data_IF_473700006225
#
_entry.id   IF_473700006225
#
_cell.length_a   1.000
_cell.length_b   1.000
_cell.length_c   1.000
_cell.angle_alpha   90.00
_cell.angle_beta   90.00
_cell.angle_gamma   90.00
#
_symmetry.space_group_name_H-M   'P 1'
#
loop_
_entity.id
_entity.type
_entity.pdbx_description
1 polymer ?
#
# COMPACT_ATOMS: atom_id res chain seq x y z
N UNK A 1 -6.36 2.60 83.41
CA UNK A 1 -6.22 3.56 82.92
C UNK A 1 -6.52 3.55 81.31
N UNK A 2 -6.89 4.33 80.62
CA UNK A 2 -7.58 4.74 79.66
C UNK A 2 -7.06 5.98 78.78
N UNK A 3 -6.80 5.75 77.42
CA UNK A 3 -6.51 6.30 76.64
C UNK A 3 -7.63 6.97 76.06
N UNK A 4 -7.91 8.01 76.14
CA UNK A 4 -8.79 9.13 75.42
C UNK A 4 -8.27 9.68 73.66
N UNK A 5 -7.94 8.96 73.14
CA UNK A 5 -7.84 9.38 71.02
C UNK A 5 -8.78 10.34 71.35
N UNK A 6 -8.00 11.40 71.13
CA UNK A 6 -8.76 12.94 70.43
C UNK A 6 -8.93 13.03 68.97
N UNK A 7 -10.05 12.09 68.82
CA UNK A 7 -10.67 12.48 67.49
C UNK A 7 -11.14 14.12 66.60
N UNK A 8 -9.65 14.95 66.40
CA UNK A 8 -9.85 16.09 65.44
C UNK A 8 -10.80 15.38 64.33
N UNK A 9 -11.64 15.07 64.08
CA UNK A 9 -12.27 14.97 62.90
C UNK A 9 -12.65 17.13 62.59
N UNK A 10 -11.51 17.26 61.70
CA UNK A 10 -11.71 18.57 60.94
C UNK A 10 -12.40 18.44 60.06
N UNK A 11 -13.37 19.80 59.55
CA UNK A 11 -14.37 18.98 58.44
C UNK A 11 -13.41 20.42 57.51
N UNK A 12 -14.18 20.46 55.91
CA UNK A 12 -13.64 21.05 55.04
C UNK A 12 -14.46 22.27 54.81
N UNK A 13 -13.73 23.00 54.59
CA UNK A 13 -14.11 24.73 54.16
C UNK A 13 -14.58 25.28 52.78
N UNK A 14 -15.74 25.58 52.80
CA UNK A 14 -16.68 25.76 51.37
C UNK A 14 -15.27 26.63 50.52
N UNK A 15 -14.57 27.20 51.05
CA UNK A 15 -13.46 27.49 49.74
C UNK A 15 -12.58 26.16 49.60
N UNK A 16 -12.06 25.61 49.99
CA UNK A 16 -10.98 24.41 50.05
C UNK A 16 -11.75 23.54 48.86
N UNK A 17 -13.45 23.45 49.05
CA UNK A 17 -13.85 22.43 48.11
C UNK A 17 -14.08 23.30 46.72
N UNK A 18 -14.11 24.62 46.61
CA UNK A 18 -14.37 25.27 45.12
C UNK A 18 -13.01 25.36 44.50
N UNK A 19 -11.70 25.38 45.38
CA UNK A 19 -10.51 25.33 44.99
C UNK A 19 -10.57 23.68 44.56
N UNK A 20 -10.37 22.68 45.43
CA UNK A 20 -10.17 21.60 44.46
C UNK A 20 -11.30 20.95 43.92
N UNK A 21 -12.22 21.60 43.33
CA UNK A 21 -13.06 21.16 41.77
C UNK A 21 -11.98 22.22 40.94
N UNK A 22 -11.57 23.23 41.37
CA UNK A 22 -10.77 24.17 39.89
C UNK A 22 -9.90 23.23 39.46
N UNK A 23 -8.91 23.19 40.60
CA UNK A 23 -7.83 22.54 40.23
C UNK A 23 -8.02 20.97 39.51
N UNK A 24 -8.97 20.33 39.99
CA UNK A 24 -10.00 18.74 39.44
C UNK A 24 -9.99 19.56 37.62
N UNK A 25 -10.50 20.56 37.47
CA UNK A 25 -11.12 21.21 36.21
C UNK A 25 -10.04 20.92 35.24
N UNK A 26 -8.97 22.01 35.70
CA UNK A 26 -7.78 22.02 34.67
C UNK A 26 -7.22 21.41 34.31
N UNK A 27 -6.99 19.51 35.66
CA UNK A 27 -6.44 18.75 35.16
C UNK A 27 -6.75 17.84 34.17
N UNK A 28 -8.25 17.74 34.49
CA UNK A 28 -8.95 16.84 33.30
C UNK A 28 -8.79 17.92 32.03
N UNK A 29 -8.62 18.94 31.99
CA UNK A 29 -8.55 19.79 30.53
C UNK A 29 -7.13 19.26 29.80
N UNK A 30 -6.24 19.26 30.65
CA UNK A 30 -4.72 18.98 30.45
C UNK A 30 -4.67 17.41 29.53
N UNK A 31 -5.82 16.40 31.09
CA UNK A 31 -6.17 15.10 30.31
C UNK A 31 -6.31 14.84 29.04
N UNK A 32 -7.54 15.63 28.86
CA UNK A 32 -8.82 15.56 27.70
C UNK A 32 -7.59 16.08 26.40
N UNK A 33 -6.83 17.11 26.47
CA UNK A 33 -5.71 17.43 25.55
C UNK A 33 -4.78 16.68 24.92
N UNK A 34 -4.11 15.86 25.69
CA UNK A 34 -3.21 14.97 25.55
C UNK A 34 -4.10 13.83 25.06
N UNK A 35 -5.27 13.29 25.42
CA UNK A 35 -6.16 12.01 25.39
C UNK A 35 -6.32 12.15 23.48
N UNK A 36 -6.35 13.60 23.43
CA UNK A 36 -7.26 13.81 21.88
C UNK A 36 -5.76 13.68 20.99
N UNK A 37 -4.81 14.15 21.34
CA UNK A 37 -3.16 14.15 21.25
C UNK A 37 -2.86 12.73 20.46
N UNK A 38 -3.10 11.80 21.44
CA UNK A 38 -2.86 10.17 20.97
C UNK A 38 -3.64 9.95 20.08
N UNK A 39 -5.17 10.11 20.51
CA UNK A 39 -6.00 9.35 19.30
C UNK A 39 -5.63 9.68 18.19
N UNK A 40 -5.34 10.89 17.88
CA UNK A 40 -4.91 11.47 16.43
C UNK A 40 -3.93 10.51 15.91
N UNK A 41 -2.75 10.74 16.65
CA UNK A 41 -1.21 9.90 16.46
C UNK A 41 -1.69 8.15 15.88
N UNK A 42 -2.88 7.38 17.18
CA UNK A 42 -2.99 6.50 16.74
C UNK A 42 -3.75 6.15 15.21
N UNK A 43 -4.86 7.22 14.94
CA UNK A 43 -5.21 6.84 13.69
C UNK A 43 -4.53 6.92 12.31
N UNK A 44 -3.67 8.14 12.49
CA UNK A 44 -2.60 7.89 11.29
C UNK A 44 -1.35 6.82 11.55
N UNK A 45 -1.05 6.61 12.30
CA UNK A 45 -0.40 5.26 12.54
C UNK A 45 -1.04 3.89 11.61
N UNK A 46 -2.50 4.03 12.05
CA UNK A 46 -3.26 3.08 11.55
C UNK A 46 -3.74 2.73 10.42
N UNK A 47 -3.90 4.11 9.71
CA UNK A 47 -3.54 4.93 8.02
C UNK A 47 -2.41 4.36 7.66
N UNK A 48 -0.97 4.50 8.32
CA UNK A 48 0.27 4.37 7.73
C UNK A 48 0.53 3.10 7.70
N UNK A 49 0.10 2.24 8.43
CA UNK A 49 0.29 0.80 8.29
C UNK A 49 -0.58 -0.02 6.92
N UNK A 50 -2.07 0.64 6.90
CA UNK A 50 -2.84 0.19 5.85
C UNK A 50 -2.26 0.42 4.78
N UNK A 51 -1.86 1.57 4.49
CA UNK A 51 -1.22 1.90 2.91
C UNK A 51 0.10 1.17 2.60
N UNK A 52 0.87 0.88 3.71
CA UNK A 52 2.33 0.16 3.58
C UNK A 52 1.79 -1.03 2.94
N UNK A 53 0.30 -2.27 3.85
CA UNK A 53 0.65 -3.14 3.82
C UNK A 53 -0.34 -3.27 2.15
N UNK A 54 -0.87 -2.29 1.53
CA UNK A 54 -1.95 -2.46 0.84
C UNK A 54 -0.57 -2.21 -0.68
N UNK A 55 0.47 -1.53 -0.69
CA UNK A 55 1.67 -1.22 -1.73
C UNK A 55 2.33 -2.33 -1.24
N UNK A 56 2.29 -3.25 -0.38
CA UNK A 56 3.49 -4.31 -0.50
C UNK A 56 2.92 -5.55 -0.70
N UNK A 57 1.60 -5.89 -0.43
CA UNK A 57 0.61 -6.84 -1.26
C UNK A 57 0.47 -6.82 -2.71
N UNK A 58 0.48 -5.07 -3.32
CA UNK A 58 0.37 -4.99 -4.74
C UNK A 58 1.71 -5.41 -5.44
N UNK A 59 2.95 -5.07 -4.54
CA UNK A 59 4.18 -5.42 -5.08
C UNK A 59 4.44 -6.64 -5.34
N UNK A 60 4.13 -7.63 -4.25
CA UNK A 60 4.58 -9.03 -4.17
C UNK A 60 3.95 -9.93 -4.82
N UNK A 61 2.57 -9.78 -5.54
CA UNK A 61 1.75 -10.68 -6.44
C UNK A 61 2.76 -9.77 -7.72
N UNK A 62 2.85 -8.33 -7.99
CA UNK A 62 3.14 -7.90 -9.30
C UNK A 62 4.43 -8.75 -9.65
N UNK A 63 5.67 -8.76 -8.46
CA UNK A 63 6.61 -9.69 -7.98
C UNK A 63 6.72 -10.68 -8.79
N UNK A 64 5.47 -11.87 -8.17
CA UNK A 64 5.69 -13.18 -8.31
C UNK A 64 4.77 -13.66 -10.19
N UNK A 65 4.39 -12.15 -10.45
CA UNK A 65 3.66 -13.19 -11.61
C UNK A 65 4.96 -12.27 -12.76
N UNK A 66 5.51 -11.26 -12.26
CA UNK A 66 6.69 -10.69 -13.25
C UNK A 66 7.64 -12.30 -13.52
N UNK A 67 8.15 -12.51 -12.88
CA UNK A 67 8.88 -13.80 -12.64
C UNK A 67 8.87 -14.93 -13.30
N UNK A 68 7.51 -14.78 -13.18
CA UNK A 68 7.24 -16.04 -14.65
C UNK A 68 6.89 -15.84 -15.66
N UNK A 69 7.15 -14.56 -16.16
CA UNK A 69 6.76 -14.03 -17.46
C UNK A 69 7.71 -15.32 -18.42
N UNK A 70 7.25 -15.23 -19.36
CA UNK A 70 7.50 -15.96 -20.21
C UNK A 70 7.86 -17.71 -20.24
N UNK A 71 7.50 -17.86 -19.39
CA UNK A 71 7.97 -19.43 -19.19
C UNK A 71 6.86 -20.19 -20.13
N UNK A 72 7.17 -21.17 -21.08
CA UNK A 72 7.04 -21.84 -22.41
C UNK A 72 7.04 -22.98 -22.02
N UNK A 73 6.75 -24.00 -21.81
CA UNK A 73 7.17 -25.34 -21.74
C UNK A 73 6.83 -26.30 -23.21
N UNK A 74 5.59 -25.65 -23.70
CA UNK A 74 5.58 -25.74 -25.03
C UNK A 74 6.71 -25.26 -26.58
N UNK A 75 7.07 -24.61 -25.78
CA UNK A 75 7.88 -23.81 -26.92
C UNK A 75 7.00 -23.63 -28.43
N UNK A 76 6.29 -22.17 -27.77
CA UNK A 76 5.08 -21.90 -28.13
C UNK A 76 5.66 -20.94 -29.02
N UNK A 77 6.53 -19.87 -28.25
CA UNK A 77 7.53 -19.22 -29.08
C UNK A 77 6.70 -17.53 -28.87
N UNK A 78 5.70 -17.58 -27.86
CA UNK A 78 5.11 -16.23 -27.48
C UNK A 78 6.07 -15.22 -27.11
N UNK A 79 5.78 -14.10 -26.34
CA UNK A 79 6.70 -12.82 -26.11
C UNK A 79 6.03 -12.83 -25.01
N UNK A 80 6.74 -12.79 -23.38
CA UNK A 80 6.29 -13.18 -22.17
C UNK A 80 5.83 -11.79 -21.57
N UNK A 81 6.42 -10.79 -22.38
CA UNK A 81 6.07 -9.63 -22.35
C UNK A 81 5.03 -9.09 -23.26
N UNK A 82 3.47 -8.52 -22.79
CA UNK A 82 2.58 -8.11 -24.01
C UNK A 82 2.38 -6.98 -24.04
N UNK A 83 1.05 -6.26 -24.01
CA UNK A 83 0.85 -4.76 -23.93
C UNK A 83 1.56 -4.43 -22.99
N UNK A 84 2.77 -2.96 -23.09
CA UNK A 84 3.65 -2.83 -21.99
C UNK A 84 3.37 -0.96 -22.07
N UNK A 85 2.90 -0.37 -21.35
CA UNK A 85 3.31 1.26 -20.88
C UNK A 85 3.95 1.34 -19.59
N UNK A 86 3.75 2.86 -19.28
CA UNK A 86 4.62 3.36 -18.06
C UNK A 86 3.63 2.90 -17.03
N UNK A 87 2.21 2.65 -17.36
CA UNK A 87 1.29 2.24 -16.61
C UNK A 87 0.39 1.16 -16.45
N UNK A 88 0.58 0.37 -17.37
CA UNK A 88 -0.18 -0.86 -17.99
C UNK A 88 1.10 -1.92 -18.31
N UNK A 89 0.97 -3.35 -17.73
CA UNK A 89 1.97 -4.45 -17.99
C UNK A 89 1.15 -5.37 -18.28
N UNK A 90 1.51 -5.99 -19.32
CA UNK A 90 0.59 -7.56 -20.04
C UNK A 90 1.72 -8.31 -19.39
N UNK A 91 1.66 -9.51 -18.44
CA UNK A 91 2.40 -10.87 -18.16
C UNK A 91 1.93 -11.91 -19.04
N UNK A 92 2.61 -12.78 -19.95
CA UNK A 92 2.24 -13.83 -20.33
C UNK A 92 3.27 -14.88 -20.04
N UNK A 93 2.21 -16.41 -19.53
CA UNK A 93 2.86 -17.24 -19.38
C UNK A 93 2.20 -18.51 -19.91
N UNK A 94 2.32 -20.09 -20.69
CA UNK A 94 2.27 -20.97 -20.64
C UNK A 94 2.17 -22.14 -19.25
N UNK A 95 1.47 -21.58 -18.72
CA UNK A 95 1.53 -22.45 -17.00
C UNK A 95 1.41 -24.04 -17.71
N UNK A 96 -0.37 -24.71 -18.41
CA UNK A 96 -0.36 -25.93 -18.48
C UNK A 96 0.32 -26.52 -19.18
N UNK A 97 0.89 -26.06 -19.82
CA UNK A 97 1.68 -26.70 -21.22
C UNK A 97 1.66 -27.21 -22.59
N UNK A 98 0.05 -26.23 -23.03
CA UNK A 98 -0.79 -26.54 -23.94
C UNK A 98 -0.52 -25.50 -25.36
N UNK A 99 0.45 -24.73 -24.95
CA UNK A 99 1.28 -23.89 -26.10
C UNK A 99 -0.18 -22.44 -26.38
N UNK A 100 -1.36 -22.09 -25.61
CA UNK A 100 -1.65 -21.20 -25.56
C UNK A 100 -1.18 -20.22 -24.12
N UNK A 101 -1.28 -19.00 -24.47
CA UNK A 101 -1.68 -18.01 -22.99
C UNK A 101 -2.98 -17.49 -22.44
N UNK A 102 -4.17 -18.19 -22.70
CA UNK A 102 -5.22 -17.66 -22.68
C UNK A 102 -5.99 -18.24 -21.39
N UNK A 103 -5.62 -19.52 -20.26
CA UNK A 103 -6.12 -19.72 -19.23
C UNK A 103 -5.51 -18.16 -18.04
N UNK A 104 -6.67 -18.21 -17.41
CA UNK A 104 -6.69 -17.42 -16.07
C UNK A 104 -5.36 -16.76 -15.78
N UNK A 105 -4.34 -18.01 -15.50
CA UNK A 105 -3.14 -17.69 -14.61
C UNK A 105 -2.00 -17.17 -15.57
N UNK A 106 -2.81 -17.24 -17.58
CA UNK A 106 -1.71 -17.44 -18.18
C UNK A 106 -1.87 -15.92 -18.97
N UNK A 107 -2.05 -15.45 -18.60
CA UNK A 107 -2.52 -13.82 -19.50
C UNK A 107 -2.81 -12.96 -17.94
N UNK A 108 -2.02 -12.52 -17.43
CA UNK A 108 -2.06 -11.42 -16.64
C UNK A 108 -1.83 -10.07 -16.91
N UNK A 109 -3.09 -8.90 -16.72
CA UNK A 109 -2.51 -7.27 -16.66
C UNK A 109 -3.00 -6.60 -15.70
N UNK A 110 -1.34 -5.71 -15.19
CA UNK A 110 -1.50 -4.67 -14.30
C UNK A 110 -1.92 -3.38 -15.57
N UNK A 111 -2.72 -2.59 -14.56
CA UNK A 111 -3.52 -0.82 -14.99
C UNK A 111 -3.13 0.02 -13.54
N UNK A 112 -3.01 1.04 -13.77
CA UNK A 112 -2.79 1.92 -13.02
C UNK A 112 -3.66 2.94 -13.59
N UNK A 113 -4.37 3.04 -12.54
CA UNK A 113 -5.70 4.68 -12.81
C UNK A 113 -4.98 6.08 -12.30
N UNK A 114 -4.74 6.77 -12.67
CA UNK A 114 -4.40 7.43 -11.74
C UNK A 114 -5.09 8.60 -11.19
N UNK A 115 -4.94 10.03 -10.67
CA UNK A 115 -5.67 10.88 -9.61
C UNK A 115 -6.59 10.86 -11.01
N UNK A 116 -6.88 11.40 -12.23
CA UNK A 116 -7.51 12.30 -12.94
C UNK A 116 -8.75 11.05 -13.51
N UNK A 117 -8.49 9.51 -13.33
CA UNK A 117 -9.31 8.86 -14.07
C UNK A 117 -10.63 9.44 -13.32
N UNK A 118 -11.84 9.26 -14.00
CA UNK A 118 -13.02 9.38 -13.47
C UNK A 118 -13.91 8.37 -12.25
N UNK A 119 -13.21 7.07 -13.24
CA UNK A 119 -14.35 5.81 -12.46
C UNK A 119 -12.88 5.30 -11.18
N UNK A 120 -11.91 5.13 -11.46
CA UNK A 120 -11.06 4.44 -10.56
C UNK A 120 -9.91 5.10 -10.41
N UNK A 121 -10.07 6.45 -9.57
CA UNK A 121 -8.90 7.26 -9.27
C UNK A 121 -8.26 6.93 -8.28
N UNK A 122 -6.96 6.60 -8.58
CA UNK A 122 -5.79 6.48 -7.49
C UNK A 122 -5.52 4.67 -7.66
N UNK A 123 -6.07 4.03 -8.40
CA UNK A 123 -6.48 1.84 -8.23
C UNK A 123 -5.38 1.39 -9.17
N UNK A 124 -4.60 -0.04 -8.19
CA UNK A 124 -3.77 -0.55 -9.42
C UNK A 124 -5.17 -1.47 -9.44
N UNK A 125 -5.44 -2.03 -10.25
CA UNK A 125 -6.36 -3.13 -10.96
C UNK A 125 -5.71 -4.28 -11.61
N UNK A 126 -5.64 -5.40 -11.72
CA UNK A 126 -5.70 -7.14 -12.39
C UNK A 126 -6.27 -7.32 -12.83
N UNK A 127 -6.41 -7.95 -14.24
CA UNK A 127 -7.29 -8.63 -15.09
C UNK A 127 -6.17 -9.96 -14.86
N UNK A 128 -6.99 -11.01 -15.25
CA UNK A 128 -6.78 -12.53 -15.54
C UNK A 128 -7.14 -13.29 -16.79
N UNK A 129 -6.52 -13.77 -17.38
CA UNK A 129 -7.03 -14.88 -18.29
C UNK A 129 -7.78 -13.90 -19.67
N UNK A 130 -7.82 -12.48 -19.44
CA UNK A 130 -8.41 -11.54 -20.40
C UNK A 130 -9.73 -11.17 -20.15
N UNK A 131 -9.93 -11.37 -19.00
CA UNK A 131 -11.54 -11.07 -18.15
C UNK A 131 -11.73 -9.80 -17.54
N UNK A 132 -12.45 -9.80 -16.13
CA UNK A 132 -12.67 -8.17 -16.11
C UNK A 132 -11.64 -7.79 -15.18
N UNK A 133 -11.26 -6.88 -15.19
CA UNK A 133 -10.36 -6.03 -13.99
C UNK A 133 -10.67 -5.85 -12.54
N UNK A 134 -9.63 -6.43 -11.32
CA UNK A 134 -10.39 -6.06 -10.43
C UNK A 134 -9.90 -5.82 -9.64
N UNK A 135 -10.61 -4.74 -8.60
CA UNK A 135 -9.03 -3.56 -7.75
C UNK A 135 -8.08 -4.98 -6.98
N UNK A 136 -6.77 -4.36 -7.05
CA UNK A 136 -6.20 -4.87 -6.14
C UNK A 136 -5.18 -4.06 -4.57
N UNK A 137 -5.36 -2.51 -5.40
CA UNK A 137 -4.81 -1.95 -4.19
C UNK A 137 -5.24 -0.19 -4.59
N UNK A 138 -6.01 0.51 -3.56
CA UNK A 138 -6.35 1.35 -3.13
C UNK A 138 -5.07 2.45 -2.75
N UNK A 139 -5.77 3.88 -3.02
CA UNK A 139 -5.06 5.13 -2.41
C UNK A 139 -3.74 4.72 -2.91
N UNK A 140 -3.60 4.89 -4.72
CA UNK A 140 -2.04 4.67 -4.97
C UNK A 140 -1.67 5.81 -5.64
N UNK A 141 -0.25 7.03 -5.26
CA UNK A 141 -0.33 7.94 -5.82
C UNK A 141 0.49 8.13 -7.34
N UNK A 142 0.93 6.67 -7.52
CA UNK A 142 1.63 6.43 -8.40
C UNK A 142 1.95 5.07 -8.54
N UNK A 143 1.99 4.73 -9.91
CA UNK A 143 2.41 3.02 -9.55
C UNK A 143 3.01 3.57 -11.59
N UNK A 144 4.35 2.97 -11.88
CA UNK A 144 5.26 3.05 -12.88
C UNK A 144 5.76 1.55 -13.03
N UNK A 145 5.99 1.75 -14.28
CA UNK A 145 6.58 0.22 -15.39
C UNK A 145 8.19 1.07 -15.93
N UNK A 146 8.73 0.41 -15.74
CA UNK A 146 10.00 1.25 -16.53
C UNK A 146 10.64 -0.52 -17.09
N UNK A 147 11.32 -0.38 -18.58
CA UNK A 147 11.56 -1.66 -19.18
C UNK A 147 12.80 -1.31 -19.93
N UNK A 148 13.72 -2.06 -19.40
CA UNK A 148 15.44 -2.53 -19.38
C UNK A 148 15.51 -3.87 -20.10
N UNK A 149 16.39 -3.60 -21.37
CA UNK A 149 16.59 -4.96 -22.14
C UNK A 149 18.06 -5.58 -21.40
N UNK A 150 18.34 -6.52 -21.84
CA UNK A 150 19.42 -7.41 -21.14
C UNK A 150 20.86 -6.97 -20.88
N UNK A 151 20.98 -5.31 -21.44
CA UNK A 151 22.31 -4.89 -20.92
C UNK A 151 22.00 -3.62 -20.43
N UNK A 152 20.51 -3.45 -19.86
CA UNK A 152 20.20 -2.92 -18.64
C UNK A 152 19.76 -0.88 -19.25
N UNK A 153 19.47 -1.24 -20.87
CA UNK A 153 19.28 -0.39 -21.78
C UNK A 153 17.68 -0.21 -21.65
N UNK A 154 17.16 0.98 -21.45
CA UNK A 154 15.49 1.63 -21.69
C UNK A 154 14.90 0.90 -22.72
N UNK A 155 14.16 0.04 -23.07
CA UNK A 155 13.67 -0.12 -24.55
C UNK A 155 11.82 -0.16 -24.07
N UNK A 156 11.60 -0.32 -25.21
CA UNK A 156 9.97 -0.25 -25.75
C UNK A 156 9.62 -1.39 -26.65
N UNK A 157 10.14 -2.30 -26.37
CA UNK A 157 10.30 -3.29 -27.80
C UNK A 157 10.23 -4.80 -26.76
N UNK A 158 8.89 -5.06 -26.89
CA UNK A 158 8.50 -6.13 -25.77
C UNK A 158 9.24 -7.37 -26.05
N UNK A 159 10.38 -8.05 -26.75
CA UNK A 159 10.61 -8.83 -27.19
C UNK A 159 12.38 -8.97 -26.92
N UNK A 160 13.02 -7.47 -26.81
CA UNK A 160 14.22 -7.07 -26.13
C UNK A 160 13.87 -6.82 -24.51
N UNK A 161 12.80 -7.09 -24.08
CA UNK A 161 12.91 -6.70 -22.56
C UNK A 161 13.30 -7.21 -21.61
N UNK A 162 14.08 -7.75 -20.66
CA UNK A 162 14.75 -8.52 -20.36
C UNK A 162 14.61 -8.39 -18.16
N UNK A 163 14.76 -6.98 -18.15
CA UNK A 163 14.04 -6.70 -17.04
C UNK A 163 13.23 -5.77 -16.91
N UNK A 164 12.61 -5.26 -15.60
CA UNK A 164 11.37 -4.57 -15.16
C UNK A 164 11.91 -3.87 -14.02
N UNK A 165 11.33 -2.61 -13.95
CA UNK A 165 11.32 -1.80 -12.85
C UNK A 165 10.09 -1.13 -12.36
N UNK A 166 9.07 -2.00 -11.20
CA UNK A 166 8.16 -1.93 -10.14
C UNK A 166 8.51 -0.80 -9.82
N UNK A 167 7.42 0.80 -9.90
CA UNK A 167 7.75 1.51 -8.77
C UNK A 167 5.80 1.91 -8.52
N UNK A 168 5.95 1.62 -6.51
CA UNK A 168 4.53 2.22 -6.10
C UNK A 168 4.68 3.14 -5.19
N UNK A 169 3.78 4.19 -4.95
CA UNK A 169 3.59 5.04 -4.19
C UNK A 169 2.68 4.87 -3.71
N UNK A 170 2.20 4.77 -2.67
CA UNK A 170 0.90 4.43 -1.70
C UNK A 170 0.55 5.39 -0.89
N UNK A 171 -0.51 6.18 -0.91
CA UNK A 171 -0.74 7.34 0.37
C UNK A 171 -1.49 7.09 0.79
N UNK A 172 -1.68 7.86 2.59
CA UNK A 172 -3.02 7.33 3.32
C UNK A 172 -3.88 7.89 2.65
N UNK A 173 -5.32 7.31 3.45
CA UNK A 173 -6.61 7.52 2.53
C UNK A 173 -6.92 8.49 3.04
N UNK A 174 -6.74 9.44 4.07
CA UNK A 174 -7.23 10.40 4.42
C UNK A 174 -6.00 11.40 4.44
N UNK A 175 -5.99 13.04 4.65
CA UNK A 175 -5.01 13.60 4.98
C UNK A 175 -5.14 14.10 6.41
N UNK A 176 -4.11 14.39 6.86
CA UNK A 176 -3.97 14.92 8.05
C UNK A 176 -4.29 16.77 7.80
N UNK A 177 -4.77 17.39 8.82
CA UNK A 177 -5.37 19.22 8.64
C UNK A 177 -3.29 19.57 8.50
N UNK A 178 -2.80 18.88 9.27
CA UNK A 178 -1.55 19.60 9.32
C UNK A 178 0.01 19.50 8.68
N UNK A 179 -0.24 17.98 7.88
CA UNK A 179 0.83 17.33 7.37
C UNK A 179 0.35 16.83 5.76
N UNK A 180 -1.11 16.91 5.53
CA UNK A 180 -1.72 16.80 4.35
C UNK A 180 -1.59 14.87 4.10
N UNK A 181 -1.57 14.27 3.03
CA UNK A 181 -1.29 12.58 3.09
C UNK A 181 0.25 12.33 3.43
N UNK A 182 0.15 11.24 3.93
CA UNK A 182 1.50 10.66 3.97
C UNK A 182 1.46 9.76 2.93
N UNK A 183 3.42 9.97 2.52
CA UNK A 183 3.95 8.55 1.35
C UNK A 183 4.54 7.62 1.52
N UNK A 184 4.07 6.48 1.02
CA UNK A 184 5.67 5.12 1.13
C UNK A 184 5.60 4.83 -0.39
N UNK A 185 6.68 4.62 -0.54
CA UNK A 185 7.40 4.27 -2.21
C UNK A 185 7.59 2.98 -1.41
N UNK A 186 7.41 1.88 -2.54
CA UNK A 186 8.61 0.49 -2.80
C UNK A 186 8.65 0.68 -4.41
N UNK A 187 10.01 -0.05 -5.01
CA UNK A 187 10.76 0.18 -6.22
C UNK A 187 11.25 -1.07 -6.00
N UNK A 188 10.93 -2.09 -6.90
CA UNK A 188 11.20 -3.18 -7.30
C UNK A 188 12.07 -3.70 -8.50
N UNK A 189 13.05 -3.64 -8.77
CA UNK A 189 14.15 -4.53 -10.31
C UNK A 189 14.44 -5.82 -10.38
N UNK A 190 12.95 -6.60 -10.90
CA UNK A 190 13.26 -7.68 -11.59
C UNK A 190 13.58 -8.49 -13.31
N UNK A 191 14.55 -9.31 -13.02
CA UNK A 191 14.84 -9.93 -14.02
C UNK A 191 13.85 -10.94 -13.91
N UNK A 192 13.33 -11.54 -15.28
CA UNK A 192 12.01 -12.52 -15.15
C UNK A 192 13.22 -13.62 -15.61
N UNK A 193 13.07 -14.83 -15.21
CA UNK A 193 14.02 -16.22 -15.10
C UNK A 193 13.40 -16.33 -16.66
N UNK A 194 12.84 -16.66 -16.96
CA UNK A 194 12.32 -17.14 -18.71
C UNK A 194 12.93 -16.53 -19.51
N UNK A 195 12.83 -14.72 -19.65
CA UNK A 195 12.97 -13.90 -20.57
C UNK A 195 14.74 -14.01 -20.84
N UNK A 196 15.38 -14.50 -20.45
CA UNK A 196 17.10 -14.65 -20.66
C UNK A 196 17.75 -13.44 -20.42
N UNK A 197 19.28 -12.99 -20.12
CA UNK A 197 19.89 -12.46 -19.86
C UNK A 197 19.83 -12.28 -21.49
#
# INVERSE_FOLDING_TARGET
MSYQGKNNAQGFTLIELVVGLAICLILMGVAVGIFNTQRKSYIMQEQIIEMQQNVRIAIDMMVREIRMAGYDPSNSGFVGIGNHTATLLQILADHDGNGTTDAGNEDITYCYYNANDATYPREIKRQTGGGTFQPLAENIEECNFLYYDGNGIATTTASSIRQIRVTVTGRTAKADLNFGYCYGTLTSLLTPENLGL
#
